data_IF_395310048709
#
_entry.id   IF_395310048709
#
_cell.length_a   1.000
_cell.length_b   1.000
_cell.length_c   1.000
_cell.angle_alpha   90.00
_cell.angle_beta   90.00
_cell.angle_gamma   90.00
#
_symmetry.space_group_name_H-M   'P 1'
#
loop_
_entity.id
_entity.type
_entity.pdbx_description
1 polymer ?
#
# COMPACT_ATOMS: atom_id res chain seq x y z
N UNK A 1 47.78 -51.25 -56.03
CA UNK A 1 48.03 -52.58 -56.44
C UNK A 1 46.78 -52.99 -54.98
N UNK A 2 45.88 -53.35 -54.82
CA UNK A 2 45.74 -54.96 -55.49
C UNK A 2 45.55 -56.02 -54.45
N UNK A 3 45.03 -56.62 -53.68
CA UNK A 3 44.50 -57.61 -53.48
C UNK A 3 44.92 -58.06 -51.48
N UNK A 4 44.14 -58.63 -50.38
CA UNK A 4 43.15 -59.90 -50.65
C UNK A 4 41.97 -59.85 -49.62
N UNK A 5 41.25 -60.31 -49.16
CA UNK A 5 40.59 -61.31 -48.98
C UNK A 5 41.11 -61.90 -47.37
N UNK A 6 39.93 -62.34 -46.55
CA UNK A 6 38.57 -63.37 -46.30
C UNK A 6 38.22 -63.64 -44.53
N UNK A 7 37.19 -63.85 -44.34
CA UNK A 7 36.43 -64.20 -43.56
C UNK A 7 37.29 -64.58 -42.17
N UNK A 8 36.69 -64.71 -40.89
CA UNK A 8 35.22 -65.36 -40.48
C UNK A 8 34.38 -64.55 -38.78
N UNK A 9 32.77 -65.15 -39.26
CA UNK A 9 32.07 -65.75 -38.03
C UNK A 9 32.11 -65.54 -36.79
N UNK A 10 31.54 -65.25 -35.85
CA UNK A 10 31.19 -66.05 -34.46
C UNK A 10 29.59 -64.96 -34.24
N UNK A 11 28.44 -65.83 -34.59
CA UNK A 11 27.51 -65.99 -33.70
C UNK A 11 26.55 -64.75 -33.13
N UNK A 12 25.57 -64.63 -33.23
CA UNK A 12 24.14 -65.37 -33.31
C UNK A 12 23.38 -64.79 -31.72
N UNK A 13 22.89 -63.87 -31.52
CA UNK A 13 21.38 -64.33 -30.12
C UNK A 13 20.95 -62.86 -30.28
N UNK A 14 19.39 -62.80 -30.76
CA UNK A 14 18.10 -62.80 -30.44
C UNK A 14 17.84 -62.14 -29.19
N UNK A 15 16.41 -60.99 -29.60
CA UNK A 15 15.60 -60.60 -28.61
C UNK A 15 15.42 -59.44 -27.84
N UNK A 16 14.93 -58.37 -29.02
CA UNK A 16 13.24 -58.07 -28.68
C UNK A 16 13.12 -57.13 -28.09
N UNK A 17 12.36 -56.02 -28.38
CA UNK A 17 11.22 -55.33 -27.77
C UNK A 17 11.52 -54.68 -26.20
N UNK A 18 10.68 -53.05 -26.39
CA UNK A 18 10.37 -52.57 -26.05
C UNK A 18 10.55 -51.28 -25.76
N UNK A 19 9.78 -50.21 -25.97
CA UNK A 19 9.25 -49.11 -25.78
C UNK A 19 8.88 -48.57 -24.47
N UNK A 20 9.73 -47.68 -23.74
CA UNK A 20 8.95 -46.66 -22.74
C UNK A 20 9.71 -45.36 -22.42
N UNK A 21 9.03 -44.20 -23.06
CA UNK A 21 9.92 -43.17 -22.29
C UNK A 21 9.48 -43.22 -20.75
N UNK A 22 10.66 -42.47 -20.23
CA UNK A 22 10.56 -42.01 -18.74
C UNK A 22 11.27 -40.73 -18.60
N UNK A 23 10.50 -39.58 -18.99
CA UNK A 23 11.15 -38.27 -18.63
C UNK A 23 11.56 -38.66 -17.47
N UNK A 24 13.31 -38.05 -17.01
CA UNK A 24 13.18 -38.12 -15.95
C UNK A 24 13.48 -36.94 -15.38
N UNK A 25 11.83 -36.77 -14.32
CA UNK A 25 11.73 -35.85 -13.37
C UNK A 25 12.55 -35.89 -11.98
N UNK A 26 13.95 -35.32 -12.22
CA UNK A 26 14.44 -35.36 -11.15
C UNK A 26 13.93 -34.21 -9.32
N UNK A 27 12.76 -35.12 -9.27
CA UNK A 27 12.54 -34.02 -8.00
C UNK A 27 11.74 -35.11 -6.97
N UNK A 28 12.39 -35.33 -5.99
CA UNK A 28 12.43 -35.66 -4.55
C UNK A 28 11.06 -35.73 -4.26
N UNK A 29 10.40 -36.66 -3.75
CA UNK A 29 9.61 -37.17 -3.34
C UNK A 29 9.24 -36.97 -1.87
N UNK A 30 8.69 -36.41 -1.11
CA UNK A 30 8.13 -35.60 0.21
C UNK A 30 7.13 -35.68 0.79
N UNK A 31 7.19 -35.73 2.25
CA UNK A 31 6.12 -35.96 3.31
C UNK A 31 5.94 -34.16 3.96
N UNK A 32 7.44 -33.31 4.18
CA UNK A 32 7.31 -32.68 4.96
C UNK A 32 8.49 -31.49 4.46
N UNK A 33 8.59 -30.62 4.21
CA UNK A 33 9.64 -29.84 4.07
C UNK A 33 11.09 -30.13 4.73
N UNK A 34 11.37 -30.70 5.45
CA UNK A 34 12.82 -31.56 6.09
C UNK A 34 13.65 -32.10 5.15
N UNK A 35 12.15 -33.52 4.34
CA UNK A 35 12.66 -33.90 3.43
C UNK A 35 13.37 -33.73 2.42
N UNK A 36 12.98 -32.24 1.78
CA UNK A 36 13.75 -31.17 0.95
C UNK A 36 15.04 -31.05 1.39
N UNK A 37 15.89 -31.26 0.26
CA UNK A 37 17.45 -30.92 0.47
C UNK A 37 17.47 -29.24 -0.22
N UNK A 38 18.07 -28.60 0.29
CA UNK A 38 18.49 -27.05 0.17
C UNK A 38 16.99 -26.17 0.75
N UNK A 39 17.24 -25.03 -0.25
CA UNK A 39 16.09 -24.05 0.20
C UNK A 39 14.43 -24.49 -1.22
N UNK A 40 14.29 -25.67 -0.76
CA UNK A 40 13.18 -26.69 -1.27
C UNK A 40 12.36 -26.74 -0.43
N UNK A 41 10.99 -26.58 -0.43
CA UNK A 41 9.79 -26.92 0.28
C UNK A 41 8.76 -28.16 -0.44
N UNK A 42 8.32 -29.01 0.48
CA UNK A 42 6.89 -30.33 -0.06
C UNK A 42 5.94 -29.51 -0.41
N UNK A 43 5.70 -29.34 -1.72
CA UNK A 43 4.31 -29.28 -2.06
C UNK A 43 3.82 -30.38 -2.92
N UNK A 44 2.48 -31.09 -2.69
CA UNK A 44 1.78 -32.10 -3.57
C UNK A 44 2.76 -33.36 -3.42
N UNK A 45 3.67 -33.52 -2.36
CA UNK A 45 4.39 -34.55 -2.05
C UNK A 45 5.67 -35.02 -3.30
N UNK A 46 6.12 -33.18 -3.48
CA UNK A 46 7.45 -33.14 -4.45
C UNK A 46 7.90 -32.58 -3.84
N UNK A 47 9.21 -31.74 -3.86
CA UNK A 47 10.33 -31.15 -3.47
C UNK A 47 10.24 -30.20 -4.47
N UNK A 48 9.72 -29.05 -4.66
CA UNK A 48 9.54 -27.54 -5.60
C UNK A 48 10.66 -26.79 -4.69
N UNK A 49 11.25 -26.03 -5.64
CA UNK A 49 12.54 -25.43 -5.58
C UNK A 49 11.45 -23.69 -5.07
N UNK A 50 11.64 -23.22 -3.58
CA UNK A 50 10.91 -21.94 -3.63
C UNK A 50 10.25 -21.41 -4.32
N UNK A 51 8.78 -20.77 -3.62
CA UNK A 51 8.14 -20.48 -4.84
C UNK A 51 8.74 -18.96 -5.29
N UNK A 52 8.91 -18.97 -6.49
CA UNK A 52 9.41 -17.77 -7.37
C UNK A 52 8.22 -16.70 -6.83
N UNK A 53 9.07 -15.69 -5.84
CA UNK A 53 7.57 -14.60 -5.86
C UNK A 53 7.66 -14.78 -4.09
N UNK A 54 7.10 -13.58 -3.02
CA UNK A 54 6.78 -13.34 -1.98
C UNK A 54 5.51 -14.00 -1.53
N UNK A 55 5.58 -15.79 -2.09
CA UNK A 55 4.20 -16.22 -1.37
C UNK A 55 4.11 -17.18 -0.32
N UNK A 56 3.49 -17.70 0.56
CA UNK A 56 3.21 -18.65 1.62
C UNK A 56 2.02 -18.55 2.04
N UNK A 57 2.12 -20.13 3.40
CA UNK A 57 0.62 -20.53 4.03
C UNK A 57 0.60 -19.84 5.30
N UNK A 58 2.44 -19.87 5.96
CA UNK A 58 2.66 -20.09 7.13
C UNK A 58 3.55 -18.99 7.59
N UNK A 59 3.66 -18.14 8.34
CA UNK A 59 4.75 -16.86 9.18
C UNK A 59 6.11 -17.48 8.77
N UNK A 60 6.13 -19.05 9.27
CA UNK A 60 7.40 -19.95 8.74
C UNK A 60 7.95 -19.85 7.70
N UNK A 61 7.39 -19.63 6.16
CA UNK A 61 7.64 -19.83 5.09
C UNK A 61 8.14 -18.10 4.68
N UNK A 62 8.31 -17.34 5.72
CA UNK A 62 8.27 -15.71 5.30
C UNK A 62 9.75 -15.36 6.13
N UNK A 63 10.55 -14.70 5.91
CA UNK A 63 11.95 -14.55 6.30
C UNK A 63 11.60 -13.37 7.50
N UNK A 64 13.03 -13.37 8.66
CA UNK A 64 12.66 -13.10 9.33
C UNK A 64 12.52 -11.31 9.08
N UNK A 65 11.44 -10.95 9.96
CA UNK A 65 10.59 -9.86 9.98
C UNK A 65 9.36 -9.81 9.30
N UNK A 66 9.20 -10.87 8.11
CA UNK A 66 7.96 -10.85 7.42
C UNK A 66 7.01 -11.52 8.02
N UNK A 67 5.45 -11.61 7.46
CA UNK A 67 4.61 -12.16 8.15
C UNK A 67 3.50 -12.91 7.08
N UNK A 68 3.20 -14.16 7.11
CA UNK A 68 2.31 -14.57 6.18
C UNK A 68 0.84 -13.29 5.85
N UNK A 69 0.43 -12.77 5.27
CA UNK A 69 -0.82 -11.99 5.08
C UNK A 69 -1.18 -11.92 3.72
N UNK A 70 -2.20 -12.67 3.61
CA UNK A 70 -3.34 -13.12 2.28
C UNK A 70 -2.52 -13.88 1.50
N UNK A 71 -1.85 -14.83 1.57
CA UNK A 71 -0.66 -16.04 1.41
C UNK A 71 0.47 -15.14 0.58
N UNK A 72 1.05 -14.14 1.18
CA UNK A 72 2.12 -13.30 0.77
C UNK A 72 2.79 -13.02 2.07
N UNK A 73 4.14 -13.20 1.82
CA UNK A 73 5.66 -12.43 2.59
C UNK A 73 5.43 -10.95 2.45
N UNK A 74 4.60 -10.32 3.93
CA UNK A 74 4.78 -9.27 4.19
C UNK A 74 5.94 -8.69 5.29
N UNK A 75 6.79 -7.76 4.54
CA UNK A 75 7.55 -7.28 6.00
C UNK A 75 6.60 -6.44 7.00
N UNK A 76 6.68 -6.93 8.02
CA UNK A 76 5.53 -6.12 8.87
C UNK A 76 6.42 -4.98 9.78
N UNK A 77 6.20 -3.92 9.31
CA UNK A 77 6.88 -2.73 9.95
C UNK A 77 6.11 -2.50 11.46
N UNK A 78 5.27 -2.89 11.67
CA UNK A 78 4.31 -2.81 13.11
C UNK A 78 2.68 -3.29 13.37
N UNK A 79 2.73 -3.51 14.53
CA UNK A 79 1.41 -4.37 14.22
C UNK A 79 0.10 -3.61 14.54
N UNK A 80 -0.92 -4.34 13.81
CA UNK A 80 -2.31 -4.17 13.50
C UNK A 80 -2.51 -3.77 14.98
N UNK A 81 -2.89 -1.78 14.66
CA UNK A 81 -3.50 -0.84 15.52
C UNK A 81 -2.91 -0.35 16.53
N UNK A 82 -0.61 -0.26 16.19
CA UNK A 82 -0.61 0.19 16.75
C UNK A 82 -0.84 1.82 16.14
N UNK A 83 0.03 2.39 16.67
CA UNK A 83 0.22 3.92 16.66
C UNK A 83 1.59 4.66 17.05
N UNK A 84 1.93 5.36 16.48
CA UNK A 84 3.15 6.14 16.19
C UNK A 84 3.17 7.73 16.02
N UNK A 85 4.02 9.11 16.42
CA UNK A 85 4.08 10.16 15.85
C UNK A 85 5.15 10.14 14.41
N UNK A 86 4.19 10.92 13.82
CA UNK A 86 5.16 10.79 12.66
C UNK A 86 5.30 12.65 11.79
N UNK A 87 6.15 12.86 10.72
CA UNK A 87 5.98 14.11 10.50
C UNK A 87 7.32 14.07 9.07
N UNK A 88 6.42 14.42 8.27
CA UNK A 88 7.07 14.15 6.79
C UNK A 88 7.68 15.65 6.46
N UNK A 89 8.03 16.41 7.43
CA UNK A 89 8.78 18.09 6.68
C UNK A 89 9.94 17.45 6.92
N UNK A 90 10.62 18.78 6.39
CA UNK A 90 12.50 18.68 6.48
C UNK A 90 12.26 18.94 8.39
N UNK A 91 13.30 18.19 8.67
CA UNK A 91 14.01 18.66 10.12
C UNK A 91 14.53 20.01 10.39
N UNK A 92 13.92 20.48 11.90
CA UNK A 92 13.82 21.57 12.44
C UNK A 92 12.76 22.33 12.57
N UNK A 93 11.75 22.10 11.18
CA UNK A 93 10.29 22.58 11.52
C UNK A 93 9.42 21.80 12.25
N UNK A 94 9.47 21.34 12.49
CA UNK A 94 8.56 20.53 13.33
C UNK A 94 8.27 21.52 14.74
N UNK A 95 7.03 21.92 15.06
CA UNK A 95 6.69 22.88 15.97
C UNK A 95 6.81 24.38 16.11
N UNK A 96 7.65 24.97 14.49
CA UNK A 96 7.58 25.99 13.92
C UNK A 96 6.30 26.75 13.36
N UNK A 97 5.90 27.33 13.67
CA UNK A 97 4.50 27.82 13.16
C UNK A 97 3.44 26.97 13.60
N UNK A 98 2.49 26.80 12.41
CA UNK A 98 1.60 25.91 11.88
C UNK A 98 2.09 24.64 12.20
N UNK A 99 3.18 23.87 11.34
CA UNK A 99 3.68 22.93 11.63
C UNK A 99 3.64 21.87 12.44
N UNK A 100 2.88 21.01 12.72
CA UNK A 100 2.86 19.75 13.92
C UNK A 100 3.09 18.54 13.34
N UNK A 101 3.73 17.18 14.11
CA UNK A 101 3.80 16.09 13.84
C UNK A 101 2.36 15.58 14.10
N UNK A 102 1.97 14.34 12.99
CA UNK A 102 0.63 14.04 13.06
C UNK A 102 0.93 12.50 13.81
N UNK A 103 -0.08 11.38 13.56
CA UNK A 103 -0.15 9.94 13.86
C UNK A 103 -0.58 9.26 12.42
N UNK A 104 0.31 7.98 12.82
CA UNK A 104 0.04 7.31 11.70
C UNK A 104 -0.37 5.87 12.37
N UNK A 105 -0.92 5.25 11.39
CA UNK A 105 -1.74 3.76 12.22
C UNK A 105 -1.05 2.87 11.59
N UNK A 106 -1.09 1.65 12.22
CA UNK A 106 -0.57 0.85 11.52
C UNK A 106 -1.70 -0.64 11.26
N UNK A 107 -1.81 -0.75 9.83
CA UNK A 107 -3.05 -1.19 9.12
C UNK A 107 -2.18 -2.66 8.46
N UNK A 108 -2.67 -3.80 8.65
CA UNK A 108 -2.07 -5.11 7.98
C UNK A 108 -0.27 -5.29 7.83
N UNK A 109 -0.19 -4.52 8.83
CA UNK A 109 1.56 -4.70 9.26
C UNK A 109 2.26 -3.61 8.57
N UNK A 110 1.67 -2.62 7.91
CA UNK A 110 2.19 -1.59 7.63
C UNK A 110 1.67 -0.23 7.77
N UNK A 111 2.62 0.98 8.13
CA UNK A 111 2.27 2.29 8.46
C UNK A 111 0.87 2.83 7.48
N UNK A 112 0.12 3.31 7.67
CA UNK A 112 -1.18 3.96 7.21
C UNK A 112 -0.13 5.35 6.75
N UNK A 113 -0.69 6.46 6.59
CA UNK A 113 -0.33 7.96 6.21
C UNK A 113 -0.37 8.92 7.37
N UNK A 114 0.16 9.52 7.32
CA UNK A 114 0.57 10.43 8.88
C UNK A 114 -0.58 11.69 8.60
N UNK A 115 -1.65 10.97 8.99
CA UNK A 115 -2.91 11.65 9.56
C UNK A 115 -2.41 13.18 10.78
N UNK A 116 -3.01 14.60 9.97
CA UNK A 116 -3.16 15.56 10.98
C UNK A 116 -1.80 16.05 10.71
N UNK A 117 -0.68 15.92 10.38
CA UNK A 117 0.63 16.42 10.22
C UNK A 117 0.55 18.01 9.43
N UNK A 118 1.27 18.66 9.61
CA UNK A 118 1.05 19.96 8.85
C UNK A 118 2.55 20.66 8.55
N UNK A 119 2.87 20.16 7.43
CA UNK A 119 4.16 20.42 7.06
C UNK A 119 4.64 21.56 6.25
N UNK A 120 5.53 22.03 6.03
CA UNK A 120 6.18 23.83 5.27
C UNK A 120 5.25 23.61 4.47
N UNK A 121 4.66 24.96 4.16
CA UNK A 121 3.85 25.33 2.77
C UNK A 121 4.40 26.64 2.68
N UNK A 122 4.05 27.38 1.66
CA UNK A 122 4.06 29.00 0.55
C UNK A 122 3.27 29.65 1.70
N UNK A 123 3.43 30.80 2.25
CA UNK A 123 3.07 31.82 3.30
C UNK A 123 1.57 31.84 2.55
N UNK A 124 1.14 32.32 3.19
CA UNK A 124 -0.67 32.50 2.61
C UNK A 124 -1.01 34.52 3.35
N UNK A 125 -0.08 34.37 3.84
CA UNK A 125 -0.15 35.66 4.81
C UNK A 125 -1.56 36.25 5.40
N UNK A 126 -1.69 35.04 6.24
CA UNK A 126 -3.07 34.96 7.09
C UNK A 126 -2.46 35.02 8.74
N UNK A 127 -1.24 35.89 9.03
CA UNK A 127 -0.71 35.72 10.40
C UNK A 127 -0.20 34.59 11.15
N UNK A 128 -0.07 33.73 10.50
CA UNK A 128 0.97 32.22 10.46
C UNK A 128 2.02 32.17 10.11
N UNK A 129 2.77 31.36 10.25
CA UNK A 129 4.25 30.98 10.26
C UNK A 129 4.17 29.44 9.04
N UNK A 130 3.59 29.57 7.97
CA UNK A 130 3.10 28.21 7.07
C UNK A 130 4.24 27.58 6.42
N UNK A 131 5.37 27.97 6.07
CA UNK A 131 6.90 27.78 5.57
C UNK A 131 7.29 27.05 7.17
N UNK A 132 7.21 27.51 8.25
CA UNK A 132 7.57 27.01 9.38
C UNK A 132 9.27 27.35 9.55
N UNK A 133 9.39 28.01 8.80
CA UNK A 133 10.65 28.90 9.31
C UNK A 133 11.16 30.02 10.07
N UNK A 134 10.07 29.88 11.16
CA UNK A 134 9.87 30.21 12.43
C UNK A 134 10.06 32.15 12.19
N UNK A 135 9.12 32.26 11.28
CA UNK A 135 8.98 34.21 10.87
C UNK A 135 7.08 33.84 10.49
N UNK A 136 6.69 34.87 10.77
CA UNK A 136 5.43 35.05 10.26
C UNK A 136 4.98 35.66 9.01
N UNK A 137 4.51 35.49 7.97
CA UNK A 137 4.14 36.16 6.80
C UNK A 137 5.09 36.70 6.24
N UNK A 138 6.49 36.01 6.34
CA UNK A 138 7.81 36.87 5.68
C UNK A 138 8.28 36.31 4.30
N UNK A 139 7.30 36.04 3.46
CA UNK A 139 7.25 36.20 1.85
C UNK A 139 7.09 37.55 1.27
N UNK A 140 7.69 38.17 0.14
CA UNK A 140 7.15 38.86 -0.09
C UNK A 140 6.03 39.59 -0.98
N UNK A 141 5.40 38.42 -0.93
CA UNK A 141 3.65 38.09 -1.39
C UNK A 141 3.04 38.89 -0.08
N UNK A 142 3.40 38.79 0.93
CA UNK A 142 2.56 39.34 2.25
C UNK A 142 2.32 40.69 2.33
N UNK A 143 2.78 41.57 1.17
CA UNK A 143 2.39 42.82 1.25
C UNK A 143 1.01 43.72 1.18
N UNK A 144 1.09 44.58 2.50
CA UNK A 144 -0.44 44.84 2.89
C UNK A 144 -0.76 45.97 1.48
N UNK A 145 -0.16 46.27 0.29
CA UNK A 145 -0.45 47.04 -1.25
C UNK A 145 -0.16 46.04 -1.88
N UNK A 146 -1.04 45.72 -3.05
CA UNK A 146 -0.98 45.29 -4.08
C UNK A 146 -1.18 46.19 -5.41
N UNK A 147 -0.80 46.00 -6.48
CA UNK A 147 -1.32 46.31 -7.43
C UNK A 147 -2.61 45.37 -8.19
N UNK A 148 -3.47 45.99 -9.12
CA UNK A 148 -4.90 45.60 -10.04
C UNK A 148 -3.97 44.81 -10.87
N UNK A 149 -4.75 43.42 -10.68
CA UNK A 149 -4.60 42.04 -11.10
C UNK A 149 -3.33 41.35 -10.51
N UNK A 150 -2.59 41.78 -9.60
CA UNK A 150 -2.00 40.86 -8.85
C UNK A 150 -2.62 39.67 -8.21
N UNK A 151 -1.90 38.37 -7.88
CA UNK A 151 -2.79 37.07 -7.10
C UNK A 151 -1.37 36.74 -6.46
N UNK A 152 -2.44 36.38 -5.11
CA UNK A 152 -1.57 35.43 -4.48
C UNK A 152 -2.12 34.40 -3.82
N UNK A 153 -1.34 33.23 -3.40
CA UNK A 153 -2.47 32.08 -2.49
C UNK A 153 -3.25 32.03 -1.49
N UNK A 154 -4.05 31.36 -1.32
CA UNK A 154 -4.89 31.41 0.06
C UNK A 154 -5.29 30.47 0.73
N UNK A 155 -6.03 29.99 1.74
CA UNK A 155 -6.80 28.76 1.77
C UNK A 155 -7.63 29.09 3.12
N UNK A 156 -8.80 28.87 3.10
CA UNK A 156 -9.64 29.19 4.01
C UNK A 156 -10.54 28.06 4.76
N UNK A 157 -9.86 26.37 5.01
CA UNK A 157 -9.58 25.60 5.47
C UNK A 157 -9.09 25.59 6.64
N UNK A 158 -8.81 24.11 7.78
CA UNK A 158 -8.00 23.89 8.15
C UNK A 158 -6.67 23.80 7.51
N UNK A 159 -5.38 24.71 8.34
CA UNK A 159 -4.32 24.18 7.84
C UNK A 159 -3.87 22.07 7.40
N UNK A 160 -4.20 21.67 8.23
CA UNK A 160 -3.78 20.19 7.82
C UNK A 160 -4.44 19.66 7.25
N UNK A 161 -5.86 20.03 6.29
CA UNK A 161 -6.40 19.77 5.15
C UNK A 161 -5.71 20.13 3.46
N UNK A 162 -5.15 21.28 3.98
CA UNK A 162 -4.20 22.48 2.35
C UNK A 162 -3.79 21.69 1.70
N UNK A 163 -4.73 21.45 0.16
CA UNK A 163 -3.67 20.04 -0.79
C UNK A 163 -3.73 18.83 -0.50
N UNK A 164 -4.64 18.10 0.46
CA UNK A 164 -4.36 16.69 0.50
C UNK A 164 -6.65 16.55 0.18
N UNK A 165 -6.24 15.24 -0.52
CA UNK A 165 -7.37 14.98 -1.34
C UNK A 165 -7.59 15.78 -2.14
N UNK A 166 -8.77 15.82 -2.09
CA UNK A 166 -10.00 17.02 -2.75
C UNK A 166 -9.82 18.41 -2.49
N UNK A 167 -8.90 18.68 -1.48
CA UNK A 167 -8.91 20.06 -1.09
C UNK A 167 -7.80 20.73 -1.70
N UNK A 168 -8.11 22.11 -2.27
CA UNK A 168 -6.65 22.96 -2.60
C UNK A 168 -7.07 24.66 -2.57
N UNK A 169 -5.90 25.18 -2.50
CA UNK A 169 -5.67 26.68 -1.99
C UNK A 169 -6.72 26.73 -3.41
N UNK A 170 -7.03 28.04 -3.11
CA UNK A 170 -7.34 29.24 -4.21
C UNK A 170 -6.67 30.11 -4.13
N UNK A 171 -7.49 31.48 -4.77
CA UNK A 171 -6.48 32.72 -5.31
C UNK A 171 -6.88 34.23 -4.42
N UNK A 172 -6.36 34.70 -3.78
CA UNK A 172 -6.47 36.33 -3.65
C UNK A 172 -6.33 37.16 -5.03
N UNK A 173 -7.37 37.76 -5.33
CA UNK A 173 -7.33 38.86 -6.84
C UNK A 173 -6.76 40.37 -5.81
N UNK A 174 -6.22 40.98 -6.29
CA UNK A 174 -5.98 42.39 -5.76
C UNK A 174 -6.88 43.50 -7.04
N UNK A 175 -7.91 43.91 -6.27
CA UNK A 175 -8.69 44.99 -7.38
C UNK A 175 -8.65 46.39 -6.82
N UNK A 176 -8.46 47.08 -7.44
CA UNK A 176 -8.44 48.76 -6.79
C UNK A 176 -7.58 48.71 -5.39
N UNK A 177 -5.86 48.12 -5.90
CA UNK A 177 -5.18 48.35 -3.96
C UNK A 177 -5.25 47.74 -2.93
N UNK A 178 -6.57 46.28 -2.90
CA UNK A 178 -6.90 45.88 -2.13
C UNK A 178 -6.87 44.40 -2.38
N UNK A 179 -6.49 43.82 -1.35
CA UNK A 179 -6.54 42.11 -1.46
C UNK A 179 -8.26 41.78 -1.43
N UNK A 180 -8.56 41.23 -2.32
CA UNK A 180 -9.86 40.87 -1.60
C UNK A 180 -10.32 38.83 -1.27
N UNK A 181 -11.25 38.58 -1.29
CA UNK A 181 -11.20 37.23 -0.48
C UNK A 181 -11.19 36.13 -1.25
N UNK A 182 -10.61 34.88 -0.76
CA UNK A 182 -9.93 33.95 -1.06
C UNK A 182 -10.75 32.92 -2.35
N UNK A 183 -10.57 33.09 -3.09
CA UNK A 183 -11.92 32.56 -4.45
C UNK A 183 -11.10 31.26 -5.02
N UNK A 184 -12.01 30.22 -5.44
CA UNK A 184 -11.56 29.06 -5.90
C UNK A 184 -10.66 27.86 -4.68
N UNK A 185 -10.96 28.39 -3.76
CA UNK A 185 -10.49 27.22 -2.48
C UNK A 185 -11.28 25.94 -2.49
N UNK A 186 -10.88 24.55 -2.32
CA UNK A 186 -11.95 23.56 -2.27
C UNK A 186 -11.62 22.91 -0.48
N UNK A 187 -12.80 23.49 0.39
CA UNK A 187 -12.55 23.05 1.68
C UNK A 187 -13.18 21.58 2.05
N UNK A 188 -12.66 21.19 3.08
CA UNK A 188 -13.63 19.40 2.97
C UNK A 188 -14.51 19.18 3.67
N UNK A 189 -15.04 18.62 2.96
CA UNK A 189 -16.25 17.83 3.07
C UNK A 189 -16.50 16.88 3.99
N UNK A 190 -17.88 16.50 4.37
CA UNK A 190 -17.85 15.15 4.91
C UNK A 190 -17.74 14.14 3.68
N UNK A 191 -16.42 12.51 4.20
CA UNK A 191 -16.67 11.76 3.16
C UNK A 191 -17.62 11.24 2.21
N UNK A 192 -17.63 11.46 0.99
CA UNK A 192 -18.33 10.46 0.34
C UNK A 192 -18.08 8.70 -0.73
N UNK A 193 -18.53 8.27 0.24
CA UNK A 193 -17.90 6.72 0.34
C UNK A 193 -18.53 6.63 -1.55
N UNK A 194 -17.22 5.35 -1.53
CA UNK A 194 -17.30 4.39 -2.81
C UNK A 194 -17.11 5.53 -3.97
N UNK A 195 -16.27 6.87 -4.03
CA UNK A 195 -16.32 7.48 -4.97
C UNK A 195 -14.70 7.87 -5.03
N UNK A 196 -14.16 6.83 -4.23
CA UNK A 196 -12.46 6.88 -4.45
C UNK A 196 -11.79 7.93 -4.26
N UNK A 197 -11.92 8.87 -3.83
CA UNK A 197 -11.74 10.16 -3.35
C UNK A 197 -11.93 10.57 -1.66
N UNK A 198 -10.58 11.36 -1.92
CA UNK A 198 -10.94 12.21 -0.07
C UNK A 198 -11.34 13.31 -0.41
N UNK A 199 -12.32 13.43 0.18
CA UNK A 199 -13.51 14.52 0.51
C UNK A 199 -13.27 15.21 1.79
N UNK A 200 -12.73 14.84 2.85
CA UNK A 200 -12.57 15.66 4.04
C UNK A 200 -10.83 15.83 3.87
N UNK A 201 -10.21 15.49 3.23
CA UNK A 201 -8.99 16.01 3.07
C UNK A 201 -7.95 16.01 4.31
N UNK A 202 -8.41 14.57 4.74
CA UNK A 202 -7.61 13.66 5.79
C UNK A 202 -6.77 12.85 5.66
N UNK A 203 -6.58 12.39 4.16
CA UNK A 203 -5.26 11.89 3.40
C UNK A 203 -5.92 10.24 3.40
N UNK A 204 -6.95 9.68 3.84
CA UNK A 204 -7.63 8.57 3.84
C UNK A 204 -8.66 8.79 2.63
N UNK A 205 -8.74 7.68 1.77
CA UNK A 205 -9.67 7.65 0.68
C UNK A 205 -10.91 7.04 1.67
N UNK A 206 -12.34 7.45 1.29
CA UNK A 206 -13.31 6.34 1.39
C UNK A 206 -13.44 5.61 2.76
N UNK A 207 -13.06 6.96 3.87
CA UNK A 207 -12.80 5.95 5.32
C UNK A 207 -13.96 6.73 5.93
N UNK A 208 -14.53 5.71 7.46
CA UNK A 208 -15.56 6.89 8.34
C UNK A 208 -16.76 6.37 7.10
N UNK A 209 -17.09 5.75 6.08
CA UNK A 209 -17.97 5.47 5.82
C UNK A 209 -19.41 4.79 6.47
N UNK A 210 -19.50 4.19 7.43
CA UNK A 210 -20.39 3.87 8.48
C UNK A 210 -20.66 2.32 7.97
N UNK A 211 -20.52 1.76 8.96
CA UNK A 211 -20.98 0.18 8.29
C UNK A 211 -22.26 -0.49 8.35
N UNK A 212 -22.38 -0.01 6.85
CA UNK A 212 -23.75 -0.33 5.75
C UNK A 212 -24.82 1.17 5.83
N UNK A 213 -24.65 1.26 4.35
CA UNK A 213 -25.57 2.00 3.72
C UNK A 213 -26.80 1.51 3.50
N UNK A 214 -28.24 2.61 3.37
CA UNK A 214 -29.30 2.22 3.60
C UNK A 214 -29.02 1.35 1.70
N UNK A 215 -29.88 -0.04 1.63
CA UNK A 215 -29.74 -0.77 0.62
C UNK A 215 -28.58 -1.49 0.27
N UNK A 216 -27.09 -1.10 1.18
CA UNK A 216 -26.19 -2.44 0.77
C UNK A 216 -26.65 -3.69 1.48
N UNK A 217 -26.48 -5.03 1.51
CA UNK A 217 -26.42 -5.95 1.50
C UNK A 217 -24.55 -6.46 1.78
N UNK A 218 -24.57 -6.77 2.78
CA UNK A 218 -22.96 -7.71 2.63
C UNK A 218 -23.04 -8.90 3.42
N UNK A 219 -22.39 -9.70 2.60
CA UNK A 219 -22.14 -10.90 2.98
C UNK A 219 -21.60 -11.23 4.74
N UNK A 220 -22.34 -11.26 5.60
CA UNK A 220 -21.63 -11.11 7.13
C UNK A 220 -21.30 -13.06 7.93
N UNK A 221 -20.36 -12.89 8.38
CA UNK A 221 -20.58 -14.78 9.25
C UNK A 221 -19.06 -13.87 10.14
N UNK A 222 -20.49 -14.85 11.34
CA UNK A 222 -20.07 -14.36 12.72
C UNK A 222 -19.07 -15.45 13.39
N UNK A 223 -18.86 -16.73 12.48
CA UNK A 223 -18.36 -17.63 13.17
C UNK A 223 -16.50 -17.84 12.71
N UNK A 224 -15.75 -18.84 13.03
CA UNK A 224 -14.44 -18.88 12.63
C UNK A 224 -14.28 -18.61 10.93
N UNK A 225 -13.25 -18.51 10.71
CA UNK A 225 -13.42 -18.07 9.20
C UNK A 225 -13.31 -19.59 8.07
N UNK A 226 -12.24 -20.79 9.47
CA UNK A 226 -12.31 -21.95 8.61
C UNK A 226 -14.12 -22.67 8.41
N UNK A 227 -14.97 -22.34 9.18
CA UNK A 227 -16.05 -22.89 9.50
C UNK A 227 -17.10 -22.44 8.55
N UNK A 228 -16.77 -20.98 7.68
CA UNK A 228 -17.76 -20.64 6.77
C UNK A 228 -17.81 -21.41 5.30
N UNK A 229 -19.26 -21.57 4.91
CA UNK A 229 -19.99 -22.41 4.33
C UNK A 229 -19.71 -24.12 4.30
N UNK A 230 -19.43 -24.78 5.43
CA UNK A 230 -19.30 -25.86 5.71
C UNK A 230 -20.87 -26.51 6.68
N UNK A 231 -21.38 -27.49 6.40
CA UNK A 231 -22.40 -27.96 6.49
C UNK A 231 -23.70 -26.78 7.08
N UNK A 232 -24.26 -26.65 8.37
CA UNK A 232 -25.29 -25.93 8.56
C UNK A 232 -24.77 -24.49 8.37
N UNK A 233 -23.52 -23.97 8.55
CA UNK A 233 -22.76 -22.68 8.78
C UNK A 233 -23.42 -21.90 7.18
N UNK A 234 -23.62 -21.11 6.93
CA UNK A 234 -24.29 -20.38 5.85
C UNK A 234 -23.80 -18.79 5.89
N UNK A 235 -22.90 -18.16 5.18
CA UNK A 235 -23.27 -16.46 5.32
C UNK A 235 -24.74 -16.16 5.63
N UNK A 236 -24.97 -15.02 6.45
CA UNK A 236 -25.80 -14.51 6.32
C UNK A 236 -26.10 -12.94 5.32
N UNK A 237 -27.19 -12.58 5.45
CA UNK A 237 -26.90 -11.02 4.44
C UNK A 237 -27.19 -10.15 5.79
N UNK A 238 -26.45 -8.95 5.42
CA UNK A 238 -26.22 -7.58 6.49
C UNK A 238 -26.78 -6.93 5.89
N UNK A 239 -28.44 -6.47 5.76
CA UNK A 239 -28.93 -5.50 5.51
C UNK A 239 -29.07 -3.89 6.32
#
# INVERSE_FOLDING_TARGET
MVRKYVYVFFGCFLLLLSLSLSVACSGGECTYDSDCEGEKFCQEGKCVDGIVGNACTLNTDCKTGESCISSKCIKVECTDGEQTSCYEGPTGTIGQGTCKAGVKLCQGGRWGWCEGAITPSSELCDKLDNDCNGKIDDDPLCTTTCNDGDSRPCYTGPASTRNVGLCREGKELCTNGAWEGCSGDTKPVAEKCNDNLDNNCDGNIDENCGDCQDGQSRACYTGPSSTRNIGECKEGTQT
#
